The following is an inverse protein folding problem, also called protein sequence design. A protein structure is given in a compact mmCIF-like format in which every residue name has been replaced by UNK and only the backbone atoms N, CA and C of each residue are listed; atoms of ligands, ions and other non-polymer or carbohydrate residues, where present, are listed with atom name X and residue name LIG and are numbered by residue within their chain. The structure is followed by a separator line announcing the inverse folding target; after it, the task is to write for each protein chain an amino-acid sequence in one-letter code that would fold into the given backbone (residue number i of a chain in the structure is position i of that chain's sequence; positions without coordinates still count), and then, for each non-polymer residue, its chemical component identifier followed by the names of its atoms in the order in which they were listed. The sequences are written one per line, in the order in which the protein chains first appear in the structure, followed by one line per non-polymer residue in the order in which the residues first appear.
data_IF_725606812220
#
_entry.id   IF_725606812220
#
_cell.length_a   1.000
_cell.length_b   1.000
_cell.length_c   1.000
_cell.angle_alpha   90.00
_cell.angle_beta   90.00
_cell.angle_gamma   90.00
#
_symmetry.space_group_name_H-M   'P 1'
#
loop_
_entity.id
_entity.type
_entity.pdbx_description
1 polymer ?
#
# COMPACT_ATOMS: atom_id res chain seq x y z
N UNK A 1 32.63 51.15 11.38
CA UNK A 1 32.20 50.49 10.69
C UNK A 1 30.82 51.42 10.06
N UNK A 2 31.25 51.36 8.79
CA UNK A 2 30.64 52.25 7.42
C UNK A 2 28.64 51.72 7.45
N UNK A 3 28.67 52.72 7.78
CA UNK A 3 26.66 52.53 7.86
C UNK A 3 26.43 51.87 6.60
N UNK A 4 26.81 52.71 5.13
CA UNK A 4 26.38 52.62 3.70
C UNK A 4 26.72 50.68 3.93
N UNK A 5 27.60 50.35 4.14
CA UNK A 5 28.32 48.98 4.14
C UNK A 5 27.50 48.08 4.56
N UNK A 6 26.91 48.42 5.85
CA UNK A 6 26.08 47.40 6.32
C UNK A 6 24.52 47.14 5.74
N UNK A 7 24.33 48.05 4.98
CA UNK A 7 23.04 48.61 4.39
C UNK A 7 23.29 47.36 3.05
N UNK A 8 24.53 47.77 2.35
CA UNK A 8 24.90 46.82 1.15
C UNK A 8 25.24 44.97 1.55
N UNK A 9 25.84 45.15 2.37
CA UNK A 9 25.47 43.62 2.93
C UNK A 9 23.80 43.34 3.21
N UNK A 10 23.22 43.59 4.07
CA UNK A 10 21.86 43.21 4.05
C UNK A 10 21.08 43.12 2.78
N UNK A 11 21.50 44.34 2.27
CA UNK A 11 20.05 44.19 0.83
C UNK A 11 21.11 42.82 -0.34
N UNK A 12 22.19 42.57 -0.36
CA UNK A 12 22.70 41.35 -1.04
C UNK A 12 22.29 40.09 -0.29
N UNK A 13 22.14 39.77 0.71
CA UNK A 13 21.62 38.67 1.78
C UNK A 13 19.81 38.64 1.45
N UNK A 14 19.16 39.87 1.70
CA UNK A 14 18.23 40.06 1.24
C UNK A 14 17.64 38.88 -0.19
N UNK A 15 18.65 39.73 -1.12
CA UNK A 15 18.63 39.23 -2.60
C UNK A 15 18.99 37.67 -2.98
N UNK A 16 19.89 37.01 -2.02
CA UNK A 16 20.38 35.47 -1.67
C UNK A 16 19.30 35.17 -1.52
N UNK A 17 18.56 35.21 -0.46
CA UNK A 17 17.94 34.77 0.34
C UNK A 17 16.36 34.92 -0.60
N UNK A 18 16.01 35.61 -1.63
CA UNK A 18 15.05 35.65 -2.20
C UNK A 18 15.40 34.61 -3.66
N UNK A 19 16.44 34.74 -4.10
CA UNK A 19 17.10 33.49 -5.18
C UNK A 19 16.91 32.18 -4.83
N UNK A 20 17.59 31.83 -3.12
CA UNK A 20 16.69 30.39 -2.71
C UNK A 20 15.88 29.98 -2.50
N UNK A 21 14.72 31.21 -1.97
CA UNK A 21 13.64 30.78 -2.18
C UNK A 21 13.07 30.27 -3.21
N UNK A 22 12.98 31.18 -3.99
CA UNK A 22 12.83 30.99 -5.48
C UNK A 22 13.15 30.25 -6.02
N UNK A 23 14.21 29.52 -6.06
CA UNK A 23 15.02 28.32 -6.50
C UNK A 23 14.04 27.28 -6.02
N UNK A 24 13.99 27.34 -4.37
CA UNK A 24 13.77 26.11 -3.96
C UNK A 24 12.27 26.26 -4.40
N UNK A 25 11.05 26.59 -4.43
CA UNK A 25 9.78 26.75 -4.68
C UNK A 25 9.68 26.50 -6.00
N UNK A 26 10.08 26.46 -7.17
CA UNK A 26 10.67 25.98 -8.41
C UNK A 26 10.68 24.85 -8.48
N UNK A 27 11.61 24.42 -8.00
CA UNK A 27 12.58 23.04 -7.91
C UNK A 27 11.14 22.21 -6.88
N UNK A 28 10.21 22.53 -6.13
CA UNK A 28 9.07 21.77 -5.14
C UNK A 28 7.90 21.53 -5.72
N UNK A 29 7.79 22.94 -6.79
CA UNK A 29 6.43 23.32 -7.85
C UNK A 29 6.79 21.91 -8.95
N UNK A 30 7.96 22.08 -9.66
CA UNK A 30 8.69 21.24 -10.94
C UNK A 30 8.70 19.77 -9.90
N UNK A 31 8.72 19.53 -9.34
CA UNK A 31 8.54 18.11 -8.44
C UNK A 31 6.84 17.59 -8.42
N UNK A 32 6.52 18.36 -7.76
CA UNK A 32 5.43 18.05 -7.82
C UNK A 32 4.13 18.25 -9.14
N UNK A 33 4.81 19.22 -10.28
CA UNK A 33 4.59 18.56 -11.28
C UNK A 33 4.44 17.69 -12.00
N UNK A 34 6.19 16.98 -12.09
CA UNK A 34 6.38 15.73 -12.57
C UNK A 34 5.85 14.55 -11.65
N UNK A 35 5.51 14.74 -10.45
CA UNK A 35 5.17 13.23 -9.48
C UNK A 35 3.74 13.07 -10.10
N UNK A 36 2.93 14.10 -10.67
CA UNK A 36 1.64 14.01 -11.06
C UNK A 36 1.71 13.83 -12.22
N UNK A 37 2.49 14.19 -12.88
CA UNK A 37 2.37 13.76 -14.55
C UNK A 37 1.82 12.70 -15.26
N UNK A 38 0.86 12.44 -15.60
CA UNK A 38 0.06 10.89 -16.19
C UNK A 38 1.24 10.35 -16.95
N UNK A 39 2.18 11.19 -17.85
CA UNK A 39 3.36 10.76 -18.81
C UNK A 39 3.94 9.49 -17.70
N UNK A 40 4.79 9.88 -16.69
CA UNK A 40 5.49 9.30 -15.76
C UNK A 40 5.14 8.45 -14.82
N UNK A 41 4.03 8.35 -14.59
CA UNK A 41 3.04 7.65 -13.58
C UNK A 41 2.85 6.16 -14.58
N UNK A 42 2.28 6.67 -15.82
CA UNK A 42 2.08 5.04 -16.84
C UNK A 42 3.18 4.69 -17.18
N UNK A 43 4.30 5.09 -16.79
CA UNK A 43 5.62 4.42 -17.71
C UNK A 43 6.39 3.79 -16.69
N UNK A 44 6.08 3.94 -15.01
CA UNK A 44 7.48 3.45 -13.90
C UNK A 44 6.47 2.77 -12.81
N UNK A 45 5.65 1.89 -13.72
CA UNK A 45 5.58 0.35 -12.73
C UNK A 45 6.63 0.15 -11.85
N UNK A 46 6.47 0.50 -10.75
CA UNK A 46 7.60 -0.32 -9.89
C UNK A 46 7.68 -1.61 -9.18
N UNK A 47 6.34 -1.84 -9.38
CA UNK A 47 5.82 -3.29 -8.93
C UNK A 47 5.38 -4.35 -10.18
N UNK A 48 5.17 -5.33 -10.66
CA UNK A 48 4.11 -5.87 -11.31
C UNK A 48 2.81 -6.15 -10.70
N UNK A 49 2.74 -6.49 -9.52
CA UNK A 49 1.60 -7.27 -9.01
C UNK A 49 1.63 -6.62 -7.46
N UNK A 50 0.69 -6.60 -6.70
CA UNK A 50 0.36 -6.08 -5.26
C UNK A 50 -0.55 -7.82 -4.58
N UNK A 51 0.30 -7.47 -3.11
CA UNK A 51 -0.60 -8.48 -2.32
C UNK A 51 -0.59 -7.89 -1.31
N UNK A 52 -1.70 -7.94 -0.49
CA UNK A 52 -2.25 -7.58 0.51
C UNK A 52 -3.14 -9.02 1.36
N UNK A 53 -2.77 -8.58 2.23
CA UNK A 53 -2.83 -9.84 3.71
C UNK A 53 -3.20 -9.05 4.76
N UNK A 54 -4.86 -9.51 4.53
CA UNK A 54 -5.38 -8.16 5.78
C UNK A 54 -5.32 -9.71 6.63
N UNK A 55 -4.79 -9.10 8.48
CA UNK A 55 -5.99 -9.63 9.68
C UNK A 55 -6.57 -8.81 10.51
N UNK A 56 -7.83 -9.29 10.42
CA UNK A 56 -8.91 -8.36 11.42
C UNK A 56 -8.36 -8.31 12.82
N UNK A 57 -9.11 -7.19 13.32
CA UNK A 57 -8.68 -6.83 14.72
C UNK A 57 -7.24 -7.41 15.41
N UNK A 58 -6.57 -7.39 14.56
CA UNK A 58 -5.22 -7.38 14.84
C UNK A 58 -4.58 -6.51 15.73
N UNK A 59 -4.90 -4.95 15.39
CA UNK A 59 -4.30 -3.76 16.64
C UNK A 59 -2.79 -3.85 16.01
N UNK A 60 -2.18 -3.50 17.26
CA UNK A 60 -0.51 -2.73 16.78
C UNK A 60 0.34 -4.38 17.11
N UNK A 61 -0.46 -5.94 16.74
CA UNK A 61 0.58 -7.19 17.34
C UNK A 61 0.50 -7.14 18.90
N UNK A 62 0.09 -6.00 19.49
CA UNK A 62 0.52 -5.85 21.21
C UNK A 62 2.36 -6.30 21.02
N UNK A 63 2.44 -7.01 22.03
CA UNK A 63 3.82 -7.94 22.95
C UNK A 63 3.78 -9.00 22.09
N UNK A 64 2.75 -9.53 21.19
CA UNK A 64 3.07 -11.01 20.72
C UNK A 64 4.20 -11.27 19.82
N UNK A 65 4.66 -12.57 20.09
CA UNK A 65 5.76 -13.43 19.47
C UNK A 65 5.46 -14.00 17.83
N UNK A 66 5.38 -12.72 17.15
CA UNK A 66 4.99 -13.07 16.01
C UNK A 66 5.96 -13.06 14.71
N UNK A 67 7.48 -13.50 14.96
CA UNK A 67 8.83 -13.41 14.71
C UNK A 67 8.84 -13.46 12.58
N UNK A 68 7.69 -13.90 12.06
CA UNK A 68 7.67 -13.97 10.86
C UNK A 68 6.99 -12.82 10.61
N UNK A 69 6.51 -11.80 11.05
CA UNK A 69 5.99 -10.79 10.69
C UNK A 69 6.76 -9.17 11.41
N UNK A 70 7.05 -9.72 11.88
CA UNK A 70 8.62 -8.93 12.87
C UNK A 70 9.56 -9.38 11.65
N UNK A 71 9.91 -10.57 11.09
CA UNK A 71 10.92 -10.24 10.24
C UNK A 71 10.96 -9.65 8.77
N UNK A 72 9.27 -9.84 8.88
CA UNK A 72 9.32 -9.08 7.45
C UNK A 72 9.07 -7.93 7.64
N UNK A 73 8.86 -7.10 8.80
CA UNK A 73 8.74 -5.65 8.69
C UNK A 73 10.06 -5.00 8.22
N UNK A 74 11.35 -5.72 9.02
CA UNK A 74 12.72 -5.78 8.55
C UNK A 74 13.07 -5.55 6.75
N UNK A 75 12.35 -6.33 6.03
CA UNK A 75 12.74 -5.87 4.58
C UNK A 75 12.33 -5.12 3.66
N UNK A 76 11.26 -4.16 4.36
CA UNK A 76 10.66 -3.10 3.88
C UNK A 76 10.74 -2.12 4.96
N UNK A 77 9.67 -0.91 4.76
CA UNK A 77 8.97 -0.21 5.75
C UNK A 77 7.57 -1.10 6.82
N UNK A 78 7.51 -0.46 7.72
CA UNK A 78 6.47 -0.83 8.74
C UNK A 78 6.22 0.31 9.82
N UNK A 79 5.20 0.17 10.47
CA UNK A 79 5.06 0.67 11.59
C UNK A 79 3.98 -0.12 12.47
N UNK A 80 4.23 0.17 14.25
CA UNK A 80 3.55 -0.76 14.75
C UNK A 80 2.24 0.38 15.87
N UNK A 81 2.56 1.78 15.30
CA UNK A 81 1.84 3.30 15.57
C UNK A 81 0.69 3.55 14.89
N UNK A 82 0.73 3.25 13.99
CA UNK A 82 -0.42 3.48 12.84
C UNK A 82 -1.51 3.53 13.21
N UNK A 83 -2.77 4.42 12.54
CA UNK A 83 -3.92 5.10 13.39
C UNK A 83 -4.74 4.27 12.08
N UNK A 84 -6.24 3.32 12.29
CA UNK A 84 -7.59 3.77 11.59
C UNK A 84 -8.22 4.94 11.85
N UNK A 85 -9.26 5.01 11.11
CA UNK A 85 -10.61 6.00 11.11
C UNK A 85 -11.53 5.87 12.18
N UNK A 86 -12.49 6.49 12.32
CA UNK A 86 -13.08 6.57 13.43
C UNK A 86 -14.66 6.67 12.77
N UNK A 87 -15.82 5.23 13.34
CA UNK A 87 -15.51 4.38 13.93
C UNK A 87 -14.73 3.89 13.59
N UNK A 88 -13.60 2.99 14.81
CA UNK A 88 -13.05 1.47 14.95
C UNK A 88 -13.72 0.20 14.32
N UNK A 89 -14.70 0.47 13.31
CA UNK A 89 -15.66 -0.57 13.08
C UNK A 89 -15.22 -0.93 11.45
N UNK A 90 -15.12 -2.52 11.37
CA UNK A 90 -14.90 -3.07 10.35
C UNK A 90 -15.04 -2.96 9.10
N UNK A 91 -16.06 -2.61 8.31
CA UNK A 91 -16.54 -2.07 7.80
C UNK A 91 -16.25 -0.26 6.93
N UNK A 92 -15.79 -0.04 8.36
CA UNK A 92 -15.57 1.95 8.05
C UNK A 92 -13.74 1.64 7.47
N UNK A 93 -13.17 0.73 8.72
CA UNK A 93 -11.90 0.94 8.30
C UNK A 93 -11.55 0.27 7.17
N UNK A 94 -12.15 -1.30 6.99
CA UNK A 94 -11.82 -1.77 5.56
C UNK A 94 -12.15 -0.89 4.01
N UNK A 95 -13.40 -0.11 4.47
CA UNK A 95 -13.66 0.85 3.52
C UNK A 95 -12.96 1.63 3.28
N UNK A 96 -12.40 2.89 4.36
CA UNK A 96 -11.97 3.78 3.97
C UNK A 96 -9.87 3.45 3.57
N UNK A 97 -9.57 2.32 3.99
CA UNK A 97 -8.21 1.77 3.19
C UNK A 97 -8.50 1.31 2.16
N UNK A 98 -9.55 1.09 1.48
CA UNK A 98 -9.78 0.44 -0.63
C UNK A 98 -10.12 1.67 -1.01
N UNK A 99 -11.06 2.17 -0.69
CA UNK A 99 -11.32 3.52 -0.88
C UNK A 99 -10.59 4.91 -0.54
N UNK A 100 -9.78 5.12 0.57
CA UNK A 100 -8.28 6.27 0.99
C UNK A 100 -9.45 7.22 1.11
N UNK A 101 -10.74 7.43 1.57
CA UNK A 101 -11.42 8.22 2.11
C UNK A 101 -12.44 8.07 3.21
N UNK A 102 -12.22 8.99 4.22
CA UNK A 102 -13.00 9.01 5.94
C UNK A 102 -14.55 8.28 5.19
N UNK A 103 -15.30 7.31 6.47
CA UNK A 103 -16.27 6.77 6.52
C UNK A 103 -17.80 7.52 6.08
N UNK A 104 -17.30 9.17 6.35
CA UNK A 104 -18.90 9.84 6.11
C UNK A 104 -18.67 9.84 4.10
N UNK A 105 -17.40 9.91 3.55
CA UNK A 105 -17.64 9.83 2.59
C UNK A 105 -18.50 8.51 1.61
N UNK A 106 -17.62 7.31 2.32
CA UNK A 106 -18.23 5.75 1.51
C UNK A 106 -19.03 5.23 1.57
N UNK A 107 -19.81 5.63 3.70
CA UNK A 107 -20.84 5.75 3.71
C UNK A 107 -21.24 4.24 4.34
N UNK A 108 -19.42 3.33 4.72
CA UNK A 108 -20.62 1.86 4.75
C UNK A 108 -20.86 1.83 6.08
N UNK A 109 -21.55 0.79 6.33
CA UNK A 109 -21.40 0.09 7.96
C UNK A 109 -21.36 -1.82 7.98
N UNK A 110 -21.14 -1.92 9.13
CA UNK A 110 -21.32 -3.26 8.61
C UNK A 110 -22.84 -3.72 8.21
N UNK A 111 -23.55 -3.44 8.47
CA UNK A 111 -24.95 -3.91 7.98
C UNK A 111 -25.27 -3.47 6.82
N UNK A 112 -24.80 -2.55 6.57
CA UNK A 112 -24.74 -2.22 4.87
C UNK A 112 -23.45 -2.80 3.99
N UNK A 113 -22.29 -3.37 4.21
CA UNK A 113 -21.47 -3.63 3.67
C UNK A 113 -21.56 -5.40 3.94
N UNK A 114 -22.76 -5.98 4.60
CA UNK A 114 -23.13 -7.30 4.45
C UNK A 114 -24.39 -7.58 3.90
N UNK A 115 -25.33 -6.47 3.78
CA UNK A 115 -26.78 -6.88 3.22
C UNK A 115 -26.91 -6.27 1.86
N UNK A 116 -26.53 -5.10 1.62
CA UNK A 116 -27.04 -4.14 0.42
C UNK A 116 -25.64 -4.57 -0.41
N UNK A 117 -26.40 -4.84 -1.67
CA UNK A 117 -24.96 -4.83 -2.51
C UNK A 117 -24.67 -3.32 -3.17
N UNK A 118 -23.92 -2.69 -2.56
CA UNK A 118 -23.53 -1.39 -3.22
C UNK A 118 -22.49 -1.25 -4.71
N UNK A 119 -23.64 -0.26 -4.95
CA UNK A 119 -22.19 0.50 -6.30
C UNK A 119 -22.45 1.74 -5.90
N UNK A 120 -21.39 2.53 -5.05
CA UNK A 120 -20.89 3.83 -4.83
C UNK A 120 -19.93 4.75 -6.10
N UNK A 121 -20.45 4.85 -7.02
CA UNK A 121 -19.90 5.15 -8.78
C UNK A 121 -18.84 6.29 -8.65
N UNK A 122 -19.49 6.85 -7.38
CA UNK A 122 -18.82 8.50 -7.15
C UNK A 122 -17.32 8.32 -6.49
N UNK A 123 -17.23 7.12 -5.55
CA UNK A 123 -15.53 6.98 -5.31
C UNK A 123 -14.93 5.77 -5.64
N UNK A 124 -13.55 5.91 -6.14
CA UNK A 124 -13.00 4.89 -6.81
C UNK A 124 -12.43 4.08 -5.47
N UNK A 125 -12.54 3.07 -5.31
CA UNK A 125 -11.84 2.26 -5.02
C UNK A 125 -10.54 1.58 -5.35
N UNK A 126 -9.69 1.16 -4.72
CA UNK A 126 -8.03 0.42 -5.13
C UNK A 126 -8.30 -1.00 -6.32
N UNK A 127 -10.05 -1.42 -6.04
CA UNK A 127 -9.72 -2.37 -7.40
C UNK A 127 -10.21 -2.04 -8.45
N UNK A 128 -11.26 -0.99 -8.39
CA UNK A 128 -11.76 -0.25 -9.47
C UNK A 128 -10.68 0.55 -9.86
N UNK A 129 -10.06 1.35 -9.67
CA UNK A 129 -9.01 1.94 -9.89
C UNK A 129 -8.20 1.06 -10.85
N UNK A 130 -7.66 0.04 -10.23
CA UNK A 130 -6.38 -1.41 -11.00
C UNK A 130 -7.47 -1.80 -12.18
N UNK A 131 -8.51 -2.22 -12.24
CA UNK A 131 -9.41 -2.27 -12.90
C UNK A 131 -9.31 -1.64 -14.29
N UNK A 132 -9.38 -0.53 -14.35
CA UNK A 132 -9.62 1.08 -15.26
C UNK A 132 -8.20 0.96 -15.49
N UNK A 133 -7.21 0.71 -14.77
CA UNK A 133 -5.80 0.94 -15.47
C UNK A 133 -5.36 -0.28 -16.16
N UNK A 134 -5.87 -1.39 -15.78
CA UNK A 134 -5.51 -2.68 -16.19
C UNK A 134 -6.62 -3.70 -16.88
N UNK A 135 -7.45 -3.13 -17.57
CA UNK A 135 -8.65 -4.14 -18.08
C UNK A 135 -8.92 -5.45 -18.38
N UNK A 136 -7.41 -6.03 -18.40
CA UNK A 136 -7.25 -7.41 -18.98
C UNK A 136 -6.45 -8.18 -17.87
N UNK A 137 -6.49 -7.60 -16.74
CA UNK A 137 -5.26 -8.32 -15.41
C UNK A 137 -6.28 -8.88 -14.84
N UNK A 138 -5.63 -9.89 -14.04
CA UNK A 138 -7.00 -10.58 -12.70
C UNK A 138 -6.29 -9.60 -11.50
N UNK A 139 -7.53 -9.78 -11.40
CA UNK A 139 -7.82 -9.27 -9.70
C UNK A 139 -8.82 -10.31 -9.13
N UNK A 140 -8.35 -10.21 -7.28
CA UNK A 140 -8.73 -11.23 -6.91
C UNK A 140 -8.80 -10.80 -5.22
N UNK A 141 -10.38 -11.47 -4.18
CA UNK A 141 -10.18 -11.21 -3.32
C UNK A 141 -10.87 -12.69 -2.51
N UNK A 142 -10.23 -13.20 -1.77
CA UNK A 142 -11.07 -14.05 -0.61
C UNK A 142 -10.81 -13.45 0.75
N UNK A 143 -11.97 -13.58 1.50
CA UNK A 143 -12.25 -13.32 2.30
C UNK A 143 -13.06 -13.95 3.77
N UNK A 144 -12.92 -13.76 4.93
CA UNK A 144 -13.52 -14.50 5.79
C UNK A 144 -14.77 -14.22 5.93
N UNK A 145 -14.81 -12.81 6.18
CA UNK A 145 -16.07 -11.84 6.44
C UNK A 145 -16.57 -11.59 5.05
N UNK A 146 -18.05 -11.96 5.40
CA UNK A 146 -19.34 -11.61 4.13
C UNK A 146 -18.85 -10.59 2.93
N UNK A 147 -18.83 -9.25 3.85
CA UNK A 147 -19.35 -7.84 3.25
C UNK A 147 -18.32 -7.62 2.32
N UNK A 148 -17.15 -8.28 1.72
CA UNK A 148 -16.25 -8.55 0.80
C UNK A 148 -16.90 -9.20 -0.42
N UNK A 149 -17.63 -10.12 -0.61
CA UNK A 149 -18.71 -9.88 -1.75
C UNK A 149 -19.98 -9.62 -1.94
N UNK A 150 -20.48 -8.95 -0.93
CA UNK A 150 -21.59 -8.33 -0.82
C UNK A 150 -21.86 -6.35 -1.34
N UNK A 151 -21.27 -6.25 0.25
CA UNK A 151 -21.83 -4.31 -0.12
C UNK A 151 -20.44 -3.70 -0.45
N UNK A 152 -18.90 -4.39 0.08
CA UNK A 152 -17.82 -3.46 0.36
C UNK A 152 -17.08 -3.22 -1.19
N UNK A 153 -17.68 -3.72 -1.76
CA UNK A 153 -16.73 -3.54 -3.27
C UNK A 153 -17.76 -4.10 -4.28
N UNK A 154 -17.67 -3.17 -5.45
CA UNK A 154 -18.08 -4.04 -6.80
C UNK A 154 -17.78 -5.16 -7.36
N UNK A 155 -18.59 -6.49 -7.77
CA UNK A 155 -18.08 -7.42 -7.88
C UNK A 155 -17.66 -7.37 -8.84
N UNK A 156 -17.69 -6.70 -10.04
CA UNK A 156 -17.45 -6.53 -11.99
C UNK A 156 -15.69 -6.40 -11.82
N UNK A 157 -15.13 -5.89 -11.19
CA UNK A 157 -13.86 -5.37 -10.60
C UNK A 157 -12.88 -6.92 -10.22
N UNK A 158 -13.61 -7.92 -10.30
CA UNK A 158 -12.52 -9.46 -9.89
C UNK A 158 -12.42 -10.25 -10.81
N UNK A 159 -12.32 -10.72 -11.20
CA UNK A 159 -12.03 -11.96 -11.63
C UNK A 159 -12.64 -13.38 -11.08
N UNK A 160 -12.63 -13.22 -9.49
CA UNK A 160 -12.97 -14.73 -8.72
C UNK A 160 -12.87 -13.76 -7.54
N UNK A 161 -14.10 -13.54 -6.95
CA UNK A 161 -14.31 -13.21 -5.24
C UNK A 161 -15.28 -14.08 -4.17
N UNK A 162 -14.19 -14.50 -3.51
CA UNK A 162 -14.89 -15.65 -2.37
C UNK A 162 -14.85 -14.91 -1.07
N UNK A 163 -16.40 -15.23 -0.34
CA UNK A 163 -16.45 -14.37 1.18
C UNK A 163 -16.99 -15.80 2.17
N UNK A 164 -17.64 -15.07 2.90
CA UNK A 164 -18.25 -16.10 4.21
C UNK A 164 -17.54 -17.04 4.39
N UNK A 165 -16.43 -17.51 4.65
CA UNK A 165 -15.58 -18.50 4.54
C UNK A 165 -14.55 -18.79 6.03
N UNK A 166 -14.41 -19.75 6.03
CA UNK A 166 -13.20 -19.89 7.07
C UNK A 166 -11.68 -19.53 6.67
N UNK A 167 -10.95 -18.94 7.70
CA UNK A 167 -9.42 -18.27 7.10
C UNK A 167 -8.76 -19.27 6.47
N UNK A 168 -8.64 -20.62 7.07
CA UNK A 168 -8.26 -21.83 6.21
C UNK A 168 -8.22 -21.81 4.57
N UNK A 169 -9.61 -21.77 4.75
CA UNK A 169 -10.39 -21.93 3.28
C UNK A 169 -9.82 -20.75 2.13
N UNK A 170 -10.21 -19.43 3.01
CA UNK A 170 -9.14 -18.21 2.34
C UNK A 170 -7.62 -18.20 1.94
N UNK A 171 -7.04 -18.64 2.91
CA UNK A 171 -5.74 -18.80 2.89
C UNK A 171 -5.23 -20.09 1.75
N UNK A 172 -5.80 -21.17 2.11
CA UNK A 172 -5.90 -22.49 0.81
C UNK A 172 -6.34 -21.99 -1.00
N UNK A 173 -7.56 -20.84 -0.82
CA UNK A 173 -7.96 -20.01 -1.90
C UNK A 173 -6.32 -19.22 -2.26
N UNK A 174 -6.06 -18.49 -1.75
CA UNK A 174 -4.94 -17.36 -1.83
C UNK A 174 -3.72 -18.07 -2.34
N UNK A 175 -3.47 -19.18 -1.74
CA UNK A 175 -2.44 -20.14 -2.50
C UNK A 175 -2.46 -20.83 -3.32
N UNK A 176 -3.82 -21.47 -3.67
CA UNK A 176 -3.99 -21.60 -5.37
C UNK A 176 -4.20 -20.71 -6.18
N UNK A 177 -4.40 -19.42 -5.97
CA UNK A 177 -4.40 -18.26 -6.94
C UNK A 177 -3.06 -18.35 -6.98
N UNK A 178 -2.14 -17.88 -5.98
CA UNK A 178 -0.35 -18.02 -6.76
C UNK A 178 -0.17 -19.03 -7.08
N UNK A 179 -0.39 -19.87 -6.70
CA UNK A 179 0.30 -21.60 -7.39
C UNK A 179 -0.38 -21.46 -9.04
N UNK A 180 -1.04 -20.82 -9.18
CA UNK A 180 -2.11 -21.72 -10.67
C UNK A 180 -2.66 -20.13 -11.35
N UNK A 181 -2.54 -19.01 -11.09
CA UNK A 181 -3.18 -17.41 -11.54
C UNK A 181 -1.98 -17.07 -11.79
N UNK A 182 -2.44 -15.70 -12.35
CA UNK A 182 -1.23 -14.45 -12.77
C UNK A 182 -1.83 -13.04 -11.79
N UNK A 183 -1.91 -12.72 -10.39
CA UNK A 183 -2.77 -11.90 -10.14
C UNK A 183 -2.29 -10.41 -10.17
N UNK A 184 -2.35 -9.13 -10.53
CA UNK A 184 -2.14 -8.00 -11.06
C UNK A 184 -2.84 -7.44 -9.32
N UNK A 185 -3.73 -7.87 -8.82
CA UNK A 185 -3.75 -7.72 -7.25
C UNK A 185 -4.51 -8.68 -7.06
N UNK A 186 -4.19 -9.36 -5.44
CA UNK A 186 -4.28 -10.54 -4.67
C UNK A 186 -4.82 -9.86 -3.40
N UNK A 187 -6.16 -9.87 -2.61
CA UNK A 187 -6.50 -9.40 -1.84
C UNK A 187 -6.92 -10.91 -0.52
N UNK A 188 -5.93 -11.02 0.64
CA UNK A 188 -6.61 -12.11 1.42
C UNK A 188 -7.11 -11.09 2.82
N UNK A 189 -8.22 -11.37 3.62
CA UNK A 189 -8.73 -11.10 4.91
C UNK A 189 -8.66 -12.36 5.63
N UNK A 190 -8.37 -12.27 7.10
CA UNK A 190 -8.21 -13.69 7.98
C UNK A 190 -9.01 -12.54 9.26
N UNK A 191 -9.69 -13.75 9.34
CA UNK A 191 -11.00 -12.75 10.42
C UNK A 191 -10.63 -13.65 12.22
N UNK A 192 -10.21 -14.66 12.03
CA UNK A 192 -9.72 -15.66 13.09
C UNK A 192 -9.38 -14.67 14.57
N UNK A 193 -8.55 -13.81 14.21
CA UNK A 193 -7.90 -12.68 15.72
C UNK A 193 -8.89 -11.96 15.98
N UNK A 194 -9.35 -11.13 15.65
CA UNK A 194 -10.77 -10.44 15.72
C UNK A 194 -11.77 -10.97 16.65
N UNK A 195 -12.20 -12.24 15.71
CA UNK A 195 -13.50 -13.19 16.38
C UNK A 195 -12.50 -13.60 17.68
N UNK A 196 -11.29 -14.03 17.90
CA UNK A 196 -10.97 -14.52 19.37
C UNK A 196 -11.00 -13.42 20.06
N UNK A 197 -10.97 -12.02 19.61
CA UNK A 197 -10.69 -10.61 20.94
C UNK A 197 -12.29 -10.63 21.22
N UNK A 198 -13.08 -10.48 20.29
CA UNK A 198 -14.99 -10.65 20.55
C UNK A 198 -15.04 -11.61 21.80
N UNK A 199 -14.46 -13.03 21.60
CA UNK A 199 -14.91 -13.87 22.35
C UNK A 199 -14.35 -14.58 23.41
N UNK A 200 -13.48 -13.64 23.49
CA UNK A 200 -12.33 -14.33 24.32
C UNK A 200 -11.05 -12.89 25.10
N UNK A 201 -11.46 -12.23 24.76
CA UNK A 201 -11.20 -10.23 24.80
C UNK A 201 -9.61 -10.67 24.04
N UNK A 202 -9.17 -8.83 23.34
CA UNK A 202 -8.27 -8.80 23.26
C UNK A 202 -7.03 -8.59 23.83
N UNK A 203 -5.60 -9.12 23.47
CA UNK A 203 -4.69 -9.20 24.47
C UNK A 203 -4.29 -10.43 25.14
N UNK A 204 -5.41 -11.26 25.13
CA UNK A 204 -5.15 -12.58 25.97
C UNK A 204 -4.63 -13.79 24.99
N UNK A 205 -4.25 -14.90 25.76
CA UNK A 205 -3.54 -15.84 25.57
C UNK A 205 -4.52 -16.67 24.07
N UNK A 206 -5.56 -16.56 23.89
CA UNK A 206 -6.62 -17.53 22.85
C UNK A 206 -6.34 -16.21 21.79
N UNK A 207 -6.53 -14.67 21.86
CA UNK A 207 -5.98 -13.68 21.01
C UNK A 207 -4.79 -14.33 20.13
N UNK A 208 -3.63 -14.53 21.08
CA UNK A 208 -2.22 -14.71 20.56
C UNK A 208 -2.27 -15.74 19.71
N UNK A 209 -2.89 -16.77 20.36
CA UNK A 209 -2.60 -17.87 19.49
C UNK A 209 -3.40 -18.30 17.88
N UNK A 210 -4.44 -17.28 18.09
CA UNK A 210 -5.28 -16.55 16.67
C UNK A 210 -4.23 -15.75 15.88
N UNK A 211 -3.07 -15.05 16.31
CA UNK A 211 -2.75 -14.30 15.88
C UNK A 211 -1.10 -14.63 15.15
N UNK A 212 -0.72 -16.18 16.41
CA UNK A 212 0.06 -16.76 15.62
C UNK A 212 -0.08 -17.83 14.69
N UNK A 213 -1.89 -18.08 14.37
CA UNK A 213 -1.69 -18.93 13.46
C UNK A 213 -2.47 -18.10 12.06
N UNK A 214 -2.09 -16.52 11.98
CA UNK A 214 -2.57 -16.32 11.21
C UNK A 214 -1.13 -15.40 10.66
N UNK A 215 0.15 -15.58 11.87
CA UNK A 215 1.79 -15.25 11.56
C UNK A 215 2.09 -16.31 10.70
N UNK A 216 1.93 -17.81 10.49
CA UNK A 216 2.13 -18.38 10.11
C UNK A 216 1.62 -18.93 9.22
N UNK A 217 0.29 -18.61 8.46
CA UNK A 217 -0.05 -18.32 7.15
C UNK A 217 0.35 -17.77 6.65
N UNK A 218 0.84 -16.22 7.10
CA UNK A 218 1.61 -15.54 6.44
C UNK A 218 3.30 -16.14 6.11
N UNK A 219 4.05 -16.90 6.33
CA UNK A 219 5.02 -17.60 6.07
C UNK A 219 4.93 -17.58 5.28
N UNK A 220 4.04 -19.06 5.47
CA UNK A 220 4.00 -20.09 3.96
C UNK A 220 3.20 -18.63 2.65
N UNK A 221 2.36 -18.01 2.88
CA UNK A 221 2.39 -16.98 1.61
C UNK A 221 3.51 -16.26 1.41
N UNK A 222 4.19 -16.04 1.64
CA UNK A 222 5.76 -15.21 1.23
C UNK A 222 6.36 -16.42 0.23
N UNK A 223 6.51 -17.49 1.04
CA UNK A 223 6.98 -18.43 0.80
C UNK A 223 6.76 -19.00 -0.85
N UNK A 224 4.94 -19.20 -1.01
CA UNK A 224 4.51 -19.57 -2.28
C UNK A 224 4.81 -18.14 -3.10
N UNK A 225 4.84 -17.24 -3.08
CA UNK A 225 5.44 -15.84 -3.92
C UNK A 225 6.95 -16.09 -4.00
N UNK A 226 7.52 -16.49 -3.05
CA UNK A 226 9.42 -16.18 -3.84
C UNK A 226 9.07 -17.90 -4.31
N UNK A 227 8.75 -19.07 -4.35
CA UNK A 227 8.36 -20.25 -5.17
C UNK A 227 7.94 -19.55 -6.48
N UNK A 228 7.20 -18.79 -6.93
CA UNK A 228 6.41 -18.23 -8.07
C UNK A 228 7.58 -17.45 -8.64
N UNK A 229 8.62 -16.71 -7.90
CA UNK A 229 9.95 -15.81 -8.07
C UNK A 229 9.03 -14.42 -8.62
N UNK A 230 8.12 -14.11 -7.51
CA UNK A 230 7.50 -12.97 -7.54
C UNK A 230 7.96 -11.85 -6.97
N UNK A 231 8.75 -12.69 -5.55
CA UNK A 231 9.39 -11.18 -4.86
C UNK A 231 9.92 -10.17 -5.31
N UNK A 232 10.52 -10.06 -6.35
CA UNK A 232 11.48 -9.17 -7.13
C UNK A 232 10.81 -7.98 -7.34
N UNK A 233 9.43 -8.55 -7.96
CA UNK A 233 8.23 -7.94 -8.82
C UNK A 233 7.13 -7.48 -8.33
N UNK A 234 7.16 -7.89 -7.11
CA UNK A 234 5.94 -7.39 -6.23
C UNK A 234 6.25 -6.89 -4.99
N UNK A 235 4.57 -6.08 -4.61
CA UNK A 235 4.54 -5.63 -3.40
C UNK A 235 3.44 -5.85 -2.85
N UNK A 236 4.15 -6.72 -1.84
CA UNK A 236 3.66 -7.30 -0.30
C UNK A 236 3.36 -6.26 0.41
N UNK A 237 2.04 -6.24 0.95
CA UNK A 237 1.65 -5.40 2.45
C UNK A 237 0.49 -6.60 3.00
N UNK A 238 1.10 -6.48 4.51
CA UNK A 238 0.14 -7.05 5.92
C UNK A 238 -0.20 -6.01 6.54
N UNK A 239 -1.39 -5.97 6.86
CA UNK A 239 -2.28 -4.65 7.38
C UNK A 239 -3.62 -5.22 8.49
N UNK A 240 -3.71 -4.50 9.36
CA UNK A 240 -4.68 -4.49 9.93
C UNK A 240 -5.69 -3.56 9.96
N UNK A 241 -7.25 -3.61 10.23
CA UNK A 241 -7.91 -1.77 9.71
C UNK A 241 -8.15 -1.93 11.27
N UNK A 242 -8.24 -2.14 12.38
CA UNK A 242 -8.75 -1.71 14.02
C UNK A 242 -7.84 -2.51 14.86
N UNK A 243 -7.64 -2.32 15.98
CA UNK A 243 -7.36 -3.04 17.50
C UNK A 243 -8.81 -3.17 18.30
N UNK A 244 -8.14 -4.20 19.53
CA UNK A 244 -9.48 -4.05 20.53
C UNK A 244 -8.91 -4.17 21.62
N UNK A 245 -10.09 -4.12 22.72
CA UNK A 245 -10.06 -3.68 24.42
C UNK A 245 -11.17 -4.47 24.50
N UNK A 246 -10.93 -5.29 25.73
CA UNK A 246 -11.92 -6.20 26.22
C UNK A 246 -12.26 -7.06 24.79
N UNK A 247 -13.76 -7.42 25.13
CA UNK A 247 -14.65 -7.96 23.90
C UNK A 247 -15.00 -6.92 22.69
N UNK A 248 -14.72 -5.66 22.53
CA UNK A 248 -14.76 -4.92 21.99
C UNK A 248 -14.15 -3.54 21.02
N UNK A 249 -14.58 -3.21 20.08
CA UNK A 249 -13.89 -1.77 19.19
C UNK A 249 -15.29 -1.17 18.83
N UNK A 250 -15.12 0.08 17.99
CA UNK A 250 -15.52 0.50 17.71
C UNK A 250 -15.63 2.14 18.54
N UNK A 251 -14.77 2.01 19.78
CA UNK A 251 -14.29 3.05 20.45
C UNK A 251 -13.35 3.49 20.08
N UNK A 252 -13.14 4.89 20.58
CA UNK A 252 -11.79 6.16 19.85
C UNK A 252 -10.35 5.69 20.95
N UNK A 253 -10.58 4.44 21.88
CA UNK A 253 -9.31 4.36 22.94
C UNK A 253 -8.12 4.35 22.06
N UNK A 254 -7.18 4.83 22.51
CA UNK A 254 -6.15 4.51 21.63
C UNK A 254 -5.30 2.97 21.77
N UNK A 255 -5.91 1.89 22.43
CA UNK A 255 -5.70 0.98 21.92
C UNK A 255 -6.07 0.15 20.81
N UNK A 256 -7.62 0.84 20.75
CA UNK A 256 -8.33 0.71 19.57
C UNK A 256 -8.23 0.99 18.29
N UNK A 257 -7.80 2.55 18.29
CA UNK A 257 -7.54 3.11 17.08
C UNK A 257 -5.88 2.82 16.41
N UNK A 258 -4.79 2.24 17.40
CA UNK A 258 -3.97 1.94 17.13
C UNK A 258 -3.71 0.58 15.94
N UNK A 259 -3.49 0.65 14.97
CA UNK A 259 -2.90 -0.31 13.73
C UNK A 259 -1.27 -0.93 13.34
N UNK A 260 -1.03 -1.82 12.90
CA UNK A 260 0.03 -2.00 12.61
C UNK A 260 0.28 -2.06 10.64
N UNK A 261 1.35 -1.88 10.29
CA UNK A 261 1.39 -1.66 8.87
C UNK A 261 2.73 -2.27 8.36
N UNK A 262 3.18 -3.68 7.57
CA UNK A 262 4.24 -3.46 6.73
C UNK A 262 4.17 -3.46 5.56
N UNK A 263 4.62 -2.92 4.83
CA UNK A 263 5.17 -3.72 3.24
C UNK A 263 6.19 -3.40 2.66
N UNK A 264 6.73 -4.79 1.93
CA UNK A 264 8.08 -4.99 1.10
C UNK A 264 8.08 -4.82 -0.31
N UNK A 265 8.80 -4.85 -0.98
CA UNK A 265 8.80 -4.49 -2.20
C UNK A 265 10.14 -4.06 -3.37
N UNK A 266 10.15 -4.33 -4.18
CA UNK A 266 11.68 -3.45 -5.17
C UNK A 266 11.83 -2.00 -4.78
N UNK A 267 12.55 -1.74 -4.26
CA UNK A 267 13.27 -0.53 -4.01
C UNK A 267 12.64 -0.34 -2.65
N UNK A 268 11.89 -0.39 -1.86
CA UNK A 268 11.26 -0.27 -0.43
C UNK A 268 12.56 -0.01 0.87
N UNK A 269 12.63 0.87 1.30
CA UNK A 269 13.83 0.80 1.90
C UNK A 269 13.96 -0.29 2.63
N UNK A 270 15.05 -0.54 3.67
CA UNK A 270 14.56 -1.69 4.33
C UNK A 270 15.13 -1.52 5.82
N UNK A 271 13.97 -2.04 6.72
CA UNK A 271 13.99 -1.79 7.95
C UNK A 271 13.73 -0.27 7.93
N UNK A 272 13.00 0.12 7.91
CA UNK A 272 12.05 1.48 7.90
C UNK A 272 11.39 2.03 8.35
N UNK A 273 11.02 2.53 10.12
CA UNK A 273 9.77 2.41 10.38
C UNK A 273 9.50 4.15 10.02
N UNK A 274 8.00 4.06 9.83
CA UNK A 274 7.28 4.91 9.26
C UNK A 274 6.57 6.01 10.38
N UNK A 275 6.12 7.02 10.05
CA UNK A 275 5.40 7.76 10.85
C UNK A 275 3.90 8.40 10.48
N UNK A 276 2.77 8.79 11.57
CA UNK A 276 1.70 9.34 10.80
C UNK A 276 1.36 8.59 9.95
N UNK A 277 1.15 6.96 9.88
CA UNK A 277 0.77 5.95 8.68
C UNK A 277 -0.82 5.98 9.36
N UNK A 278 -2.00 6.40 8.23
CA UNK A 278 -3.34 5.66 8.54
C UNK A 278 -3.38 4.81 7.58
N UNK A 279 -4.83 3.77 8.17
CA UNK A 279 -5.36 2.85 7.04
C UNK A 279 -5.73 3.72 5.86
N UNK A 280 -6.12 5.08 5.59
CA UNK A 280 -6.19 5.27 4.37
C UNK A 280 -4.81 5.11 3.30
N UNK A 281 -3.66 5.08 3.88
CA UNK A 281 -2.66 5.21 3.07
C UNK A 281 -2.35 3.93 2.13
N UNK A 282 -2.98 2.60 2.32
CA UNK A 282 -3.18 1.88 1.67
C UNK A 282 -3.33 1.66 0.02
N UNK A 283 -4.21 1.84 0.31
CA UNK A 283 -4.79 2.33 -1.51
C UNK A 283 -3.83 3.29 -2.09
N UNK A 284 -3.53 4.16 -1.85
CA UNK A 284 -2.22 4.88 -2.40
C UNK A 284 -1.13 4.39 -2.35
N UNK A 285 -0.26 3.62 -1.66
CA UNK A 285 0.79 2.73 -1.60
C UNK A 285 0.67 2.01 -2.72
N UNK A 286 -0.39 1.30 -2.66
CA UNK A 286 -0.99 -0.06 -3.63
C UNK A 286 -0.63 0.73 -5.17
N UNK A 287 -1.57 1.36 -5.24
CA UNK A 287 -1.70 2.32 -6.49
C UNK A 287 -0.54 2.99 -7.07
N UNK A 288 0.16 3.89 -6.35
CA UNK A 288 1.87 4.30 -6.81
C UNK A 288 2.87 3.39 -7.08
N UNK A 289 2.38 2.17 -6.05
CA UNK A 289 3.65 0.87 -6.51
C UNK A 289 3.42 0.57 -8.17
N UNK A 290 1.96 0.30 -8.22
CA UNK A 290 1.86 -0.24 -9.91
C UNK A 290 1.45 1.08 -11.04
N UNK A 291 2.11 2.07 -10.63
CA UNK A 291 2.43 3.02 -11.59
C UNK A 291 0.92 3.78 -11.92
N UNK A 292 -0.14 3.95 -11.24
CA UNK A 292 -1.25 4.38 -11.49
C UNK A 292 -1.14 5.83 -10.57
N UNK A 293 -2.12 6.33 -11.81
CA UNK A 293 -2.39 7.70 -11.36
C UNK A 293 -3.87 7.97 -10.15
N UNK A 294 -3.08 8.85 -9.11
CA UNK A 294 -4.05 8.38 -7.65
C UNK A 294 -5.32 9.46 -7.99
N UNK A 295 -6.58 8.76 -7.63
CA UNK A 295 -7.43 10.01 -7.87
C UNK A 295 -7.67 11.18 -7.18
N UNK A 296 -8.17 12.14 -7.32
CA UNK A 296 -8.00 14.19 -6.21
C UNK A 296 -8.57 13.58 -5.10
N UNK A 297 -9.68 12.95 -4.95
CA UNK A 297 -10.54 12.74 -3.86
C UNK A 297 -9.83 11.49 -2.78
N UNK A 298 -9.15 10.88 -3.11
CA UNK A 298 -8.04 10.00 -2.01
C UNK A 298 -7.33 10.91 -1.17
N UNK A 299 -7.83 10.80 0.08
CA UNK A 299 -7.18 11.92 1.11
C UNK A 299 -6.02 10.73 2.34
N UNK A 300 -5.91 9.84 1.87
CA UNK A 300 -4.68 9.09 2.29
C UNK A 300 -3.32 9.58 1.87
N UNK A 301 -2.25 9.33 2.28
CA UNK A 301 -0.94 9.68 2.36
C UNK A 301 0.23 8.73 1.53
N UNK A 302 1.27 8.99 1.00
CA UNK A 302 1.90 8.44 0.67
C UNK A 302 3.25 8.53 1.52
N UNK A 303 3.76 7.94 2.35
CA UNK A 303 4.43 8.25 3.31
C UNK A 303 5.87 8.66 3.00
N UNK A 304 5.83 10.16 3.48
CA UNK A 304 6.80 11.40 2.79
C UNK A 304 8.69 10.68 2.92
N UNK A 305 8.99 9.90 3.16
CA UNK A 305 10.18 8.99 3.67
C UNK A 305 10.09 7.97 2.64
N UNK A 306 8.99 7.35 1.59
CA UNK A 306 9.31 7.18 0.44
C UNK A 306 9.24 8.10 -0.53
N UNK A 307 8.31 8.91 -0.44
CA UNK A 307 8.07 9.94 -1.66
C UNK A 307 10.04 10.43 -2.38
N UNK A 308 10.85 10.47 -1.29
CA UNK A 308 11.93 10.99 -1.85
C UNK A 308 12.86 9.95 -2.51
N UNK A 309 12.51 8.71 -1.98
CA UNK A 309 13.18 7.37 -2.63
C UNK A 309 11.97 7.14 -4.00
N UNK A 310 10.87 7.52 -4.19
CA UNK A 310 10.78 7.20 -5.55
C UNK A 310 10.61 7.90 -6.16
N UNK A 311 10.86 9.28 -6.11
CA UNK A 311 11.25 10.49 -7.09
C UNK A 311 12.66 9.97 -7.46
N UNK A 312 13.49 9.33 -6.95
CA UNK A 312 14.72 9.21 -6.97
C UNK A 312 14.70 7.95 -8.50
N UNK A 313 14.41 7.01 -8.20
CA UNK A 313 14.00 5.99 -8.25
C UNK A 313 13.06 5.90 -9.87
N UNK A 314 12.20 6.79 -9.97
CA UNK A 314 11.40 7.20 -11.02
C UNK A 314 12.46 8.04 -11.95
N UNK A 315 12.85 8.57 -11.59
CA UNK A 315 14.28 9.41 -12.15
C UNK A 315 14.94 8.70 -12.93
N UNK A 316 15.37 7.92 -12.35
CA UNK A 316 16.47 6.78 -12.92
C UNK A 316 15.99 6.19 -13.76
N UNK A 317 14.66 5.37 -13.80
CA UNK A 317 14.01 4.51 -14.84
C UNK A 317 13.46 5.33 -15.55
N UNK A 318 13.31 6.73 -15.87
CA UNK A 318 13.21 7.49 -16.98
C UNK A 318 13.99 7.91 -17.72
N UNK A 319 14.87 8.11 -17.35
CA UNK A 319 16.73 8.81 -17.68
C UNK A 319 16.92 7.28 -18.65
N UNK A 320 16.99 6.39 -17.71
CA UNK A 320 17.47 4.92 -18.51
C UNK A 320 16.44 4.68 -19.60
N UNK A 321 15.44 5.11 -19.44
CA UNK A 321 14.17 4.66 -21.04
C UNK A 321 14.58 5.70 -21.98
N UNK A 322 14.66 6.94 -21.77
CA UNK A 322 15.33 7.71 -22.51
C UNK A 322 16.20 7.90 -23.10
N UNK A 323 17.56 7.43 -22.69
CA UNK A 323 19.05 6.89 -22.99
C UNK A 323 18.98 5.52 -23.85
N UNK A 324 17.91 4.67 -23.40
CA UNK A 324 17.46 3.12 -24.50
C UNK A 324 17.21 3.91 -25.84
N UNK A 325 16.06 4.26 -25.52
CA UNK A 325 15.17 5.41 -26.88
C UNK A 325 16.52 6.29 -28.06
N UNK A 326 17.11 6.82 -27.20
CA UNK A 326 17.88 7.70 -27.67
C UNK A 326 19.19 6.68 -28.24
N UNK A 327 19.47 5.67 -27.86
CA UNK A 327 21.15 4.67 -28.50
C UNK A 327 20.12 3.68 -29.42
N UNK A 328 18.74 3.49 -29.43
CA UNK A 328 17.93 2.45 -30.26
C UNK A 328 17.30 3.65 -31.72
N UNK A 329 17.60 4.56 -31.28
CA UNK A 329 16.85 5.48 -32.83
C UNK A 329 18.40 6.38 -33.61
N UNK A 330 19.54 6.14 -32.48
CA UNK A 330 20.73 7.05 -33.08
C UNK A 330 21.84 6.15 -33.32
N UNK A 331 21.36 4.42 -33.02
CA UNK A 331 22.40 3.63 -33.29
C UNK A 331 23.84 3.88 -32.42
N UNK A 332 24.00 3.73 -31.39
CA UNK A 332 24.91 3.88 -30.44
C UNK A 332 25.24 2.25 -29.90
N UNK A 333 25.71 1.46 -30.41
CA UNK A 333 26.08 -0.01 -30.34
C UNK A 333 27.33 -0.02 -29.32
N UNK A 334 26.82 -0.34 -27.97
CA UNK A 334 28.21 -0.32 -26.92
C UNK A 334 29.31 -0.61 -27.47
N UNK A 335 30.00 -0.01 -26.65
CA UNK A 335 31.73 0.28 -27.18
C UNK A 335 31.94 -1.19 -26.70
N UNK A 336 32.06 -2.40 -27.86
CA UNK A 336 32.45 -3.71 -27.27
C UNK A 336 32.14 -4.86 -28.30
N UNK A 337 31.22 -4.84 -29.08
CA UNK A 337 30.74 -6.01 -30.22
C UNK A 337 31.80 -5.38 -31.54
N UNK A 338 32.94 -6.09 -31.52
CA UNK A 338 34.04 -6.31 -32.60
C UNK A 338 32.45 -7.69 -33.44
N UNK A 339 32.22 -7.34 -34.42
CA UNK A 339 31.82 -8.11 -35.66
C UNK A 339 32.52 -8.96 -36.39
N UNK A 340 33.75 -9.95 -36.36
CA UNK A 340 34.19 -10.75 -36.91
C UNK A 340 33.20 -11.29 -38.08
N UNK A 341 33.92 -10.87 -38.79
CA UNK A 341 33.39 -11.16 -40.31
C UNK A 341 34.75 -12.47 -40.34
N UNK A 342 33.63 -13.43 -40.74
CA UNK A 342 34.56 -14.67 -41.24
C UNK A 342 34.75 -14.21 -42.83
N UNK A 343 35.93 -14.35 -43.19
CA UNK A 343 36.63 -14.29 -44.94
C UNK A 343 36.24 -16.58 -44.97
#
# INVERSE_FOLDING_TARGET
MNIDLLFYVAHLLLIYIYLISTLTFINSSWLTTIENSPYLLNRTNLVNRVFIFGIDGAGTLFNAEVPTIRNFMKTGIYTLNGTTVMPTISAECWGSMFYSVYPESHALTNDIAENVKMSNPNITSLFNLTRKNFPDAEIYSYAAWKAFNVGMFENSVFNETVAKIKDHKVFERGMNCIKNKNPKLLFLQLDDVDLSGHRYDYATPRYFMALNQSSIRFSLFLEAIKEKNYLDESLIMIVSDHGGKLKDHGLGDEEIIRVFFAASGPGFPENLEIFNYTVLDVAKIAAWSLGMAVPEDWVGNYPKELGNYFIQKQKQLVEKERNDEINFKYGFSKPGSFFKFHL
#
